data_IF_528965095760
#
_entry.id   IF_528965095760
#
_cell.length_a   1.000
_cell.length_b   1.000
_cell.length_c   1.000
_cell.angle_alpha   90.00
_cell.angle_beta   90.00
_cell.angle_gamma   90.00
#
_symmetry.space_group_name_H-M   'P 1'
#
loop_
_entity.id
_entity.type
_entity.pdbx_description
1 polymer ?
#
# COMPACT_ATOMS: atom_id res chain seq x y z
N UNK A 1 -10.72 3.86 8.67
CA UNK A 1 -9.23 3.57 8.64
C UNK A 1 -8.99 1.90 8.68
N UNK A 2 -7.98 2.07 7.94
CA UNK A 2 -7.32 0.52 6.82
C UNK A 2 -6.77 -0.19 8.75
N UNK A 3 -7.44 -1.38 9.05
CA UNK A 3 -7.21 -2.26 9.65
C UNK A 3 -6.15 -3.10 9.30
N UNK A 4 -5.84 -3.68 8.39
CA UNK A 4 -4.65 -4.23 7.98
C UNK A 4 -3.36 -3.79 6.88
N UNK A 5 -2.26 -4.19 7.32
CA UNK A 5 -1.21 -3.31 6.39
C UNK A 5 -0.47 -4.82 5.62
N UNK A 6 0.52 -4.91 5.00
CA UNK A 6 0.88 -6.05 4.71
C UNK A 6 1.98 -6.33 5.08
N UNK A 7 2.46 -5.54 6.03
CA UNK A 7 3.30 -6.08 6.98
C UNK A 7 3.27 -6.53 7.57
N UNK A 8 1.66 -6.48 8.20
CA UNK A 8 0.81 -7.25 9.12
C UNK A 8 0.48 -8.91 8.61
N UNK A 9 1.15 -9.02 7.72
CA UNK A 9 0.87 -10.46 6.66
C UNK A 9 0.69 -11.90 8.20
N UNK A 10 1.79 -11.86 8.92
CA UNK A 10 2.77 -12.65 9.66
C UNK A 10 1.48 -12.61 10.89
N UNK A 11 0.88 -11.84 11.57
CA UNK A 11 -0.31 -12.53 12.44
C UNK A 11 -1.59 -12.28 11.77
N UNK A 12 -1.67 -12.41 10.51
CA UNK A 12 -3.18 -12.48 9.99
C UNK A 12 -2.98 -14.66 8.69
N UNK A 13 -1.76 -14.85 8.73
CA UNK A 13 -1.61 -16.17 8.56
C UNK A 13 -2.99 -17.36 8.89
N UNK A 14 -3.71 -17.72 7.65
CA UNK A 14 -4.52 -18.77 7.36
C UNK A 14 -5.55 -17.78 8.21
N UNK A 15 -5.77 -15.95 7.83
CA UNK A 15 -7.21 -15.50 8.32
C UNK A 15 -7.84 -14.96 7.29
N UNK A 16 -9.15 -14.65 6.92
CA UNK A 16 -9.88 -13.93 5.73
C UNK A 16 -9.69 -12.48 6.29
N UNK A 17 -9.05 -11.42 5.68
CA UNK A 17 -9.14 -9.93 6.04
C UNK A 17 -9.55 -9.24 4.79
N UNK A 18 -10.05 -8.17 5.25
CA UNK A 18 -11.35 -6.95 4.45
C UNK A 18 -10.25 -6.15 4.42
N UNK A 19 -9.36 -5.39 3.62
CA UNK A 19 -8.34 -3.94 3.56
C UNK A 19 -8.56 -3.74 2.00
N UNK A 20 -7.97 -2.30 2.18
CA UNK A 20 -7.95 -1.57 0.97
C UNK A 20 -6.24 -1.36 0.05
N UNK A 21 -6.16 -1.39 -1.18
CA UNK A 21 -4.54 -1.65 -1.66
C UNK A 21 -4.51 -1.17 -2.79
N UNK A 22 -3.55 -0.27 -3.45
CA UNK A 22 -3.35 0.31 -4.77
C UNK A 22 -3.13 -1.65 -5.70
N UNK A 23 -3.28 -1.50 -7.25
CA UNK A 23 -3.34 -2.44 -8.05
C UNK A 23 -1.79 -2.02 -8.75
N UNK A 24 -0.72 -2.25 -8.37
CA UNK A 24 0.80 -1.56 -8.75
C UNK A 24 0.59 -2.69 -10.10
N UNK A 25 0.09 -4.12 -10.48
CA UNK A 25 0.08 -4.92 -11.55
C UNK A 25 -1.10 -5.55 -11.57
N UNK A 26 -1.89 -5.54 -13.17
CA UNK A 26 -2.76 -6.63 -12.72
C UNK A 26 -2.37 -7.30 -14.51
N UNK A 27 -2.58 -8.87 -13.90
CA UNK A 27 -2.24 -9.75 -15.18
C UNK A 27 -3.48 -10.98 -15.62
N UNK A 28 -4.21 -11.03 -16.40
CA UNK A 28 -5.19 -12.02 -16.92
C UNK A 28 -3.96 -13.53 -17.17
N UNK A 29 -4.52 -14.41 -16.65
CA UNK A 29 -3.61 -15.79 -16.60
C UNK A 29 -4.27 -17.20 -17.02
N UNK A 30 -4.07 -17.58 -17.85
CA UNK A 30 -4.78 -18.98 -18.19
C UNK A 30 -4.57 -19.99 -16.70
N UNK A 31 -5.83 -20.95 -16.02
CA UNK A 31 -5.13 -21.97 -14.92
C UNK A 31 -5.25 -23.16 -15.73
N UNK A 32 -4.64 -24.07 -15.53
CA UNK A 32 -4.31 -25.25 -15.80
C UNK A 32 -5.92 -26.03 -16.93
N UNK A 33 -6.75 -25.21 -16.49
CA UNK A 33 -8.06 -26.05 -16.73
C UNK A 33 -8.60 -25.19 -18.24
N UNK A 34 -7.60 -24.03 -18.23
CA UNK A 34 -7.94 -23.09 -19.38
C UNK A 34 -8.74 -22.22 -19.23
N UNK A 35 -9.58 -21.68 -18.18
CA UNK A 35 -10.40 -20.53 -17.38
C UNK A 35 -9.61 -19.67 -17.20
N UNK A 36 -9.38 -18.44 -17.41
CA UNK A 36 -8.70 -17.30 -16.66
C UNK A 36 -8.83 -17.17 -15.28
N UNK A 37 -7.68 -16.62 -14.43
CA UNK A 37 -7.62 -16.06 -13.43
C UNK A 37 -6.65 -14.87 -13.17
N UNK A 38 -6.86 -13.89 -12.24
CA UNK A 38 -6.35 -12.56 -12.06
C UNK A 38 -5.05 -13.08 -11.06
N UNK A 39 -3.69 -12.35 -11.36
CA UNK A 39 -2.82 -12.54 -10.92
C UNK A 39 -2.87 -10.92 -10.70
N UNK A 40 -3.01 -10.27 -9.25
CA UNK A 40 -2.16 -9.36 -8.90
C UNK A 40 -1.12 -8.86 -8.25
N UNK A 41 -0.57 -7.91 -8.48
CA UNK A 41 0.34 -7.54 -7.32
C UNK A 41 -0.54 -6.10 -6.57
N UNK A 42 -0.88 -6.21 -5.25
CA UNK A 42 -1.31 -5.29 -4.43
C UNK A 42 -0.65 -4.49 -3.49
N UNK A 43 -0.48 -2.95 -3.39
CA UNK A 43 0.38 -2.21 -2.60
C UNK A 43 0.70 -2.04 -1.54
N UNK A 44 0.37 -0.88 -0.92
CA UNK A 44 0.39 -0.10 0.24
C UNK A 44 1.42 0.59 0.82
N UNK A 45 1.37 1.38 1.92
CA UNK A 45 2.61 2.09 2.00
C UNK A 45 3.36 1.25 3.00
N UNK A 46 2.97 -0.03 3.65
CA UNK A 46 4.30 -1.18 3.66
C UNK A 46 5.41 -2.15 2.95
N UNK A 47 4.12 -2.21 2.07
CA UNK A 47 4.83 -2.82 0.76
C UNK A 47 4.27 -3.19 -0.28
N UNK A 48 4.18 -4.63 -0.84
CA UNK A 48 3.80 -5.36 -1.75
C UNK A 48 3.29 -6.89 -1.77
N UNK A 49 2.05 -6.90 -1.73
CA UNK A 49 1.51 -8.46 -1.59
C UNK A 49 0.97 -9.48 -3.39
N UNK A 50 1.64 -10.34 -3.31
CA UNK A 50 1.05 -11.03 -4.54
C UNK A 50 -0.47 -11.67 -3.88
N UNK A 51 -1.25 -11.18 -4.94
CA UNK A 51 -3.07 -12.06 -4.91
C UNK A 51 -3.08 -12.42 -6.27
N UNK A 52 -4.27 -13.40 -5.90
CA UNK A 52 -4.73 -14.60 -6.76
C UNK A 52 -6.41 -14.59 -6.93
N UNK A 53 -7.00 -14.14 -8.10
CA UNK A 53 -8.70 -13.95 -8.02
C UNK A 53 -9.06 -15.40 -9.07
N UNK A 54 -9.43 -16.73 -8.32
CA UNK A 54 -9.51 -17.54 -8.81
C UNK A 54 -11.21 -17.67 -10.12
N UNK A 55 -12.07 -17.27 -9.02
CA UNK A 55 -13.61 -17.11 -9.38
C UNK A 55 -14.01 -15.63 -9.79
N UNK A 56 -15.10 -15.83 -10.46
CA UNK A 56 -15.70 -14.72 -10.85
C UNK A 56 -14.52 -13.73 -11.58
N UNK A 57 -13.97 -13.73 -12.15
CA UNK A 57 -12.67 -12.96 -13.36
C UNK A 57 -13.01 -12.15 -13.96
N UNK A 58 -14.49 -12.52 -14.57
CA UNK A 58 -15.17 -12.17 -15.58
C UNK A 58 -15.73 -10.61 -15.47
N UNK A 59 -16.44 -10.87 -14.21
CA UNK A 59 -17.15 -9.96 -13.33
C UNK A 59 -15.81 -8.22 -12.86
N UNK A 60 -14.92 -9.11 -12.49
CA UNK A 60 -13.60 -8.34 -12.24
C UNK A 60 -13.08 -7.63 -12.77
N UNK A 61 -13.16 -8.43 -14.64
CA UNK A 61 -12.16 -7.91 -15.21
C UNK A 61 -11.84 -6.50 -16.08
N UNK A 62 -13.40 -5.74 -15.91
CA UNK A 62 -13.17 -4.28 -16.76
C UNK A 62 -13.63 -3.27 -15.55
N UNK A 63 -13.88 -4.31 -13.78
CA UNK A 63 -14.15 -3.26 -13.07
C UNK A 63 -13.09 -2.09 -12.60
N UNK A 64 -11.80 -2.55 -12.55
CA UNK A 64 -10.56 -1.63 -12.13
C UNK A 64 -9.53 -1.97 -12.94
N UNK A 65 -9.05 -1.22 -13.03
CA UNK A 65 -7.22 -1.28 -13.86
C UNK A 65 -6.26 -1.20 -12.80
N UNK A 66 -5.01 -1.09 -13.44
CA UNK A 66 -3.52 -1.12 -12.86
C UNK A 66 -3.81 0.99 -12.17
N UNK A 67 -3.10 0.65 -10.87
CA UNK A 67 -3.45 1.96 -10.52
C UNK A 67 -4.67 2.35 -9.71
N UNK A 68 -5.78 1.32 -9.98
CA UNK A 68 -6.91 1.78 -9.13
C UNK A 68 -6.61 1.21 -7.47
N UNK A 69 -7.32 1.91 -7.06
CA UNK A 69 -7.61 1.70 -5.70
C UNK A 69 -8.62 0.53 -5.01
N UNK A 70 -8.50 -0.41 -4.88
CA UNK A 70 -9.33 -1.53 -4.52
C UNK A 70 -9.74 -2.12 -3.20
N UNK A 71 -10.96 -2.27 -2.85
CA UNK A 71 -10.99 -3.01 -1.31
C UNK A 71 -11.43 -4.55 -1.71
N UNK A 72 -10.75 -5.29 -1.12
CA UNK A 72 -10.71 -6.85 -1.41
C UNK A 72 -10.59 -7.56 0.31
N UNK A 73 -11.55 -8.61 -0.01
CA UNK A 73 -11.92 -9.22 0.94
C UNK A 73 -11.47 -10.99 0.19
N UNK A 74 -10.18 -11.17 1.29
CA UNK A 74 -9.89 -12.44 0.92
C UNK A 74 -8.75 -13.04 1.71
N UNK A 75 -8.11 -14.36 2.00
CA UNK A 75 -7.44 -15.18 2.54
C UNK A 75 -6.13 -15.21 2.35
N UNK A 76 -5.17 -14.81 3.72
CA UNK A 76 -3.75 -14.14 3.96
C UNK A 76 -3.29 -15.84 3.83
N UNK A 77 -2.69 -16.42 2.69
CA UNK A 77 -1.93 -17.82 2.65
C UNK A 77 -0.43 -17.95 2.38
N UNK A 78 -0.07 -18.72 2.43
CA UNK A 78 1.76 -19.35 2.53
C UNK A 78 1.58 -20.26 1.24
N UNK A 79 2.34 -19.54 0.23
CA UNK A 79 2.86 -20.48 -0.70
C UNK A 79 4.38 -20.37 -1.15
N UNK A 80 4.76 -21.65 -0.93
CA UNK A 80 6.48 -21.54 -1.38
C UNK A 80 7.35 -20.87 -0.12
N UNK A 81 6.66 -20.48 0.98
CA UNK A 81 7.04 -19.63 2.13
C UNK A 81 6.94 -18.45 1.81
N UNK A 82 5.92 -17.41 0.87
CA UNK A 82 6.14 -16.18 1.11
C UNK A 82 4.45 -16.28 1.02
N UNK A 83 4.19 -15.08 1.35
CA UNK A 83 2.32 -14.58 2.04
C UNK A 83 1.77 -14.56 0.51
N UNK A 84 1.13 -14.93 -0.04
CA UNK A 84 0.04 -14.28 -0.95
C UNK A 84 -1.63 -14.29 -0.06
N UNK A 85 -2.39 -13.24 -1.15
CA UNK A 85 -3.74 -13.35 -0.87
C UNK A 85 -4.56 -14.17 -1.51
N UNK A 86 -5.37 -14.94 -1.55
CA UNK A 86 -6.54 -15.17 -2.10
C UNK A 86 -7.83 -14.27 -2.42
N UNK A 87 -7.99 -13.99 -3.14
CA UNK A 87 -9.32 -13.06 -3.03
C UNK A 87 -10.59 -13.90 -3.45
N UNK A 88 -11.42 -13.80 -2.74
CA UNK A 88 -12.57 -14.02 -2.66
C UNK A 88 -13.83 -12.69 -3.28
N UNK A 89 -13.60 -11.51 -2.86
CA UNK A 89 -14.25 -10.40 -3.67
C UNK A 89 -13.33 -9.31 -3.67
N UNK A 90 -13.83 -8.05 -5.03
CA UNK A 90 -12.79 -7.34 -5.45
C UNK A 90 -13.39 -6.25 -6.01
N UNK A 91 -13.83 -5.32 -5.15
CA UNK A 91 -14.97 -3.84 -5.68
C UNK A 91 -13.47 -2.43 -5.50
N UNK A 92 -13.50 -1.75 -7.09
CA UNK A 92 -13.21 -0.20 -7.06
C UNK A 92 -13.47 0.20 -5.80
N UNK A 93 -12.80 1.18 -5.62
CA UNK A 93 -12.99 1.89 -4.38
C UNK A 93 -13.24 3.56 -5.02
N UNK A 94 -14.24 4.05 -4.36
CA UNK A 94 -14.50 5.55 -4.92
C UNK A 94 -13.64 6.48 -4.29
N UNK A 95 -13.28 7.66 -4.91
CA UNK A 95 -12.23 9.21 -4.58
C UNK A 95 -12.34 8.89 -3.03
N UNK A 96 -13.70 9.30 -2.30
CA UNK A 96 -14.16 9.87 -1.02
C UNK A 96 -13.58 8.75 -0.10
N UNK A 97 -13.14 7.63 -0.72
CA UNK A 97 -12.63 6.26 0.46
C UNK A 97 -11.41 5.93 0.62
N UNK A 98 -10.78 6.98 -0.61
CA UNK A 98 -9.08 6.76 -0.50
C UNK A 98 -8.26 7.68 0.54
N UNK A 99 -7.63 7.15 1.40
CA UNK A 99 -6.91 7.92 2.47
C UNK A 99 -5.31 7.83 1.75
N UNK A 100 -4.86 9.01 1.17
CA UNK A 100 -3.74 8.71 0.11
C UNK A 100 -2.66 8.17 0.94
N UNK A 101 -2.21 8.94 2.43
CA UNK A 101 -1.25 8.58 3.39
C UNK A 101 -1.52 7.06 3.39
N UNK A 102 -2.19 6.27 3.48
CA UNK A 102 -2.40 4.33 3.60
C UNK A 102 -1.67 3.80 2.22
N UNK A 103 -0.92 4.50 1.27
CA UNK A 103 -0.10 3.93 0.03
C UNK A 103 1.03 4.65 -0.35
N UNK A 104 0.79 6.12 0.09
CA UNK A 104 2.00 6.41 0.37
C UNK A 104 3.55 6.10 1.12
N UNK A 105 4.62 6.02 0.45
CA UNK A 105 5.68 5.77 1.89
C UNK A 105 5.53 7.09 2.84
N UNK A 106 5.34 6.45 4.30
CA UNK A 106 5.47 7.40 5.36
C UNK A 106 6.65 7.44 6.50
N UNK A 107 7.39 8.06 6.78
CA UNK A 107 8.23 7.93 7.85
C UNK A 107 7.32 7.30 8.80
N UNK A 108 8.56 6.59 9.77
CA UNK A 108 7.53 6.21 10.88
C UNK A 108 7.88 6.74 12.11
N UNK A 109 8.70 7.76 12.46
CA UNK A 109 9.53 8.41 13.28
C UNK A 109 8.20 9.78 13.24
N UNK A 110 7.98 10.43 14.45
CA UNK A 110 7.00 11.87 14.14
C UNK A 110 7.74 12.92 13.64
N UNK A 111 7.23 13.62 13.15
CA UNK A 111 7.28 14.67 12.13
C UNK A 111 8.11 15.71 12.75
N UNK A 112 6.90 16.37 13.93
CA UNK A 112 7.38 17.30 15.06
C UNK A 112 8.55 17.03 15.67
N UNK A 113 9.14 16.11 15.73
CA UNK A 113 10.57 15.32 16.61
C UNK A 113 11.59 15.39 15.39
N UNK A 114 11.30 15.12 14.39
CA UNK A 114 12.15 15.65 13.16
C UNK A 114 12.29 16.60 12.54
N UNK A 115 11.01 17.86 12.43
CA UNK A 115 11.60 19.09 12.68
C UNK A 115 12.29 19.74 13.71
N UNK A 116 11.42 19.66 15.15
CA UNK A 116 12.55 19.86 15.88
C UNK A 116 14.11 19.51 16.00
N UNK A 117 14.71 18.43 15.71
CA UNK A 117 16.00 18.14 15.22
C UNK A 117 16.59 18.72 14.30
N UNK A 118 15.82 19.02 13.26
CA UNK A 118 16.42 19.91 11.78
C UNK A 118 16.69 21.60 12.23
N UNK A 119 15.50 22.01 13.10
CA UNK A 119 15.51 23.48 13.71
C UNK A 119 16.45 23.66 14.73
N UNK A 120 17.08 22.69 15.71
CA UNK A 120 18.14 22.52 16.57
C UNK A 120 19.45 22.71 16.04
N UNK A 121 19.57 21.99 14.81
CA UNK A 121 20.62 21.81 13.86
C UNK A 121 21.11 23.08 13.12
N UNK A 122 19.81 23.69 12.27
CA UNK A 122 20.25 25.18 11.61
C UNK A 122 20.60 25.91 12.70
N UNK A 123 19.76 26.05 14.07
CA UNK A 123 20.23 26.74 15.11
C UNK A 123 21.97 26.95 15.48
N UNK A 124 22.41 25.66 15.58
CA UNK A 124 23.93 25.80 16.04
C UNK A 124 24.41 25.92 15.01
N UNK A 125 24.21 26.42 13.54
CA UNK A 125 25.31 26.92 12.66
C UNK A 125 26.11 28.02 13.18
N UNK A 126 26.87 28.24 12.92
CA UNK A 126 28.26 29.73 13.71
C UNK A 126 28.01 30.30 12.75
N UNK A 127 28.10 30.29 10.80
CA UNK A 127 27.87 31.11 9.80
C UNK A 127 26.68 31.67 10.13
N UNK A 128 26.47 32.98 9.99
CA UNK A 128 24.76 33.71 10.11
C UNK A 128 24.59 33.41 8.52
N UNK A 129 25.56 33.55 7.60
CA UNK A 129 24.68 33.71 6.02
C UNK A 129 24.14 32.56 5.90
N UNK A 130 24.88 31.55 6.06
CA UNK A 130 24.16 29.97 6.25
C UNK A 130 23.15 29.98 6.94
N UNK A 131 23.06 30.17 8.22
CA UNK A 131 22.07 29.88 9.20
C UNK A 131 20.50 30.92 8.33
N UNK A 132 21.10 32.11 7.97
CA UNK A 132 19.44 32.99 7.42
C UNK A 132 18.87 32.22 6.31
N UNK A 133 20.04 31.92 5.81
CA UNK A 133 19.46 30.82 4.22
C UNK A 133 18.97 30.08 4.68
N UNK A 134 19.15 29.30 5.72
CA UNK A 134 18.35 27.75 5.94
C UNK A 134 16.90 28.41 6.57
N UNK A 135 16.69 29.28 7.49
CA UNK A 135 16.06 30.46 8.43
C UNK A 135 14.55 30.43 7.23
N UNK A 136 15.10 31.08 6.12
CA UNK A 136 14.17 31.53 5.30
C UNK A 136 14.15 30.57 4.22
N UNK A 137 14.61 29.28 3.85
CA UNK A 137 13.75 28.33 3.64
C UNK A 137 12.92 27.52 4.01
N UNK A 138 13.00 27.01 5.45
CA UNK A 138 12.53 26.72 6.19
C UNK A 138 10.75 27.63 6.61
N UNK A 139 11.33 28.71 6.59
CA UNK A 139 9.70 29.51 6.39
C UNK A 139 8.95 29.60 5.52
N UNK A 140 8.93 28.62 4.18
CA UNK A 140 8.32 29.20 3.31
C UNK A 140 7.63 27.70 3.12
#
# INVERSE_FOLDING_TARGET
MKDFYICNCVQQENKVVTSTFVVVSKQVKPKKSGEPYLALTLGDRSGHLEAKMWDNVDDALDAFEQEDFVKVKGLINKYKNRFQLTIHKLRKLGDTEIEFSDYLPKTTKDIGELWRTLAEFVSSLQNPHLKALLESFMAD
#
